data_IF_859624690151
#
_entry.id   IF_859624690151
#
_cell.length_a   1.000
_cell.length_b   1.000
_cell.length_c   1.000
_cell.angle_alpha   90.00
_cell.angle_beta   90.00
_cell.angle_gamma   90.00
#
_symmetry.space_group_name_H-M   'P 1'
#
loop_
_entity.id
_entity.type
_entity.pdbx_description
1 polymer ?
#
# COMPACT_ATOMS: atom_id res chain seq x y z
N UNK A 1 -10.49 5.27 12.65
CA UNK A 1 -9.87 6.71 12.06
C UNK A 1 -8.56 6.72 12.88
N UNK A 2 -7.42 5.91 11.82
CA UNK A 2 -5.84 6.21 13.02
C UNK A 2 -5.34 6.62 11.61
N UNK A 3 -5.76 6.80 10.05
CA UNK A 3 -4.45 7.29 9.14
C UNK A 3 -5.20 8.28 8.56
N UNK A 4 -4.71 9.58 8.12
CA UNK A 4 -5.08 10.57 7.54
C UNK A 4 -4.81 10.57 5.65
N UNK A 5 -5.16 10.62 5.03
CA UNK A 5 -4.86 10.87 3.32
C UNK A 5 -3.96 11.97 3.04
N UNK A 6 -2.44 11.80 2.97
CA UNK A 6 -1.73 12.33 2.71
C UNK A 6 -1.23 12.65 1.33
N UNK A 7 -1.52 13.60 0.23
CA UNK A 7 -1.13 13.48 -1.35
C UNK A 7 0.28 13.94 -1.08
N UNK A 8 0.94 13.02 -1.40
CA UNK A 8 2.67 13.03 -2.26
C UNK A 8 2.83 12.96 -3.58
N UNK A 9 3.13 14.25 -4.08
CA UNK A 9 3.36 14.43 -5.88
C UNK A 9 4.47 13.24 -6.12
N UNK A 10 5.22 12.84 -4.99
CA UNK A 10 6.00 11.86 -5.67
C UNK A 10 6.21 10.53 -4.78
N UNK A 11 6.09 9.57 -5.00
CA UNK A 11 5.93 8.10 -3.29
C UNK A 11 7.26 7.91 -3.78
N UNK A 12 8.13 7.71 -4.66
CA UNK A 12 9.70 7.64 -4.67
C UNK A 12 10.82 8.15 -3.87
N UNK A 13 10.20 9.67 -4.07
CA UNK A 13 11.50 10.19 -3.33
C UNK A 13 10.91 9.85 -1.86
N UNK A 14 9.55 9.81 -1.43
CA UNK A 14 9.29 9.19 0.09
C UNK A 14 9.80 8.42 1.08
N UNK A 15 9.82 7.00 -0.36
CA UNK A 15 10.36 6.13 -0.14
C UNK A 15 11.51 5.67 0.01
N UNK A 16 12.39 6.56 -0.52
CA UNK A 16 14.17 6.79 -0.60
C UNK A 16 14.20 7.77 1.01
N UNK A 17 13.84 8.62 0.86
CA UNK A 17 13.79 9.66 2.47
C UNK A 17 13.32 8.18 3.50
N UNK A 18 12.71 7.58 3.55
CA UNK A 18 12.13 6.83 5.19
C UNK A 18 13.47 5.63 5.14
N UNK A 19 14.22 5.26 3.81
CA UNK A 19 14.39 4.05 4.25
C UNK A 19 13.86 2.97 4.41
N UNK A 20 15.02 1.80 4.63
CA UNK A 20 14.69 0.77 5.20
C UNK A 20 14.33 0.25 6.32
N UNK A 21 14.32 1.51 7.21
CA UNK A 21 15.13 0.42 8.50
C UNK A 21 14.10 0.22 9.75
N UNK A 22 12.85 0.48 9.33
CA UNK A 22 11.09 0.11 9.71
C UNK A 22 10.37 -0.18 8.90
N UNK A 23 11.12 -1.22 7.87
CA UNK A 23 10.35 -1.63 6.41
C UNK A 23 9.86 -3.08 6.84
N UNK A 24 8.47 -3.49 6.95
CA UNK A 24 7.56 -4.52 6.78
C UNK A 24 7.57 -5.24 5.57
N UNK A 25 7.70 -6.14 5.54
CA UNK A 25 6.85 -6.91 3.75
C UNK A 25 6.27 -8.40 4.59
N UNK A 26 5.39 -8.29 3.83
CA UNK A 26 4.01 -9.72 3.74
C UNK A 26 3.72 -10.12 2.71
N UNK A 27 3.07 -11.09 2.56
CA UNK A 27 2.46 -11.63 1.21
C UNK A 27 1.26 -12.30 1.45
N UNK A 28 0.00 -12.02 0.71
CA UNK A 28 -0.77 -12.30 0.98
C UNK A 28 -2.24 -12.67 -0.15
N UNK A 29 -2.80 -13.74 -0.09
CA UNK A 29 -3.80 -14.18 -1.09
C UNK A 29 -5.05 -13.62 -1.19
N UNK A 30 -5.17 -12.75 -2.11
CA UNK A 30 -6.78 -12.19 -2.05
C UNK A 30 -7.54 -12.88 -2.71
N UNK A 31 -8.38 -14.34 -2.23
CA UNK A 31 -8.19 -15.25 -3.21
C UNK A 31 -9.97 -14.92 -3.64
N UNK A 32 -10.79 -14.05 -2.96
CA UNK A 32 -12.30 -13.32 -2.75
C UNK A 32 -12.36 -12.17 -3.97
N UNK A 33 -10.85 -11.64 -4.69
CA UNK A 33 -10.94 -10.48 -5.75
C UNK A 33 -10.79 -11.28 -6.61
N UNK A 34 -11.30 -11.08 -8.20
CA UNK A 34 -11.38 -11.68 -9.28
C UNK A 34 -10.16 -11.01 -9.86
N UNK A 35 -10.35 -9.47 -10.07
CA UNK A 35 -10.02 -8.64 -10.39
C UNK A 35 -8.49 -7.46 -9.68
N UNK A 36 -7.68 -6.67 -10.37
CA UNK A 36 -6.72 -5.74 -9.69
C UNK A 36 -7.51 -4.46 -9.39
N UNK A 37 -8.32 -4.25 -10.27
CA UNK A 37 -9.40 -3.23 -9.97
C UNK A 37 -10.05 -3.37 -8.73
N UNK A 38 -10.88 -4.21 -7.85
CA UNK A 38 -11.36 -4.31 -7.17
C UNK A 38 -10.22 -4.33 -6.06
N UNK A 39 -9.74 -5.42 -5.95
CA UNK A 39 -8.50 -5.11 -4.80
C UNK A 39 -7.80 -4.23 -4.67
N UNK A 40 -7.23 -3.12 -6.12
CA UNK A 40 -6.75 -1.60 -5.09
C UNK A 40 -7.99 -0.98 -4.55
N UNK A 41 -9.46 -1.14 -4.94
CA UNK A 41 -10.30 -0.49 -4.51
C UNK A 41 -10.19 -0.60 -2.54
N UNK A 42 -10.65 -2.43 -2.59
CA UNK A 42 -10.58 -2.54 -1.56
C UNK A 42 -9.33 -2.34 -0.82
N UNK A 43 -7.96 -2.34 -0.92
CA UNK A 43 -6.98 -2.45 -0.62
C UNK A 43 -6.68 -0.69 0.32
N UNK A 44 -7.08 0.53 -0.90
CA UNK A 44 -6.75 1.78 -1.05
C UNK A 44 -8.32 1.92 0.49
N UNK A 45 -9.73 1.37 0.18
CA UNK A 45 -10.82 1.72 1.54
C UNK A 45 -10.08 1.33 2.55
N UNK A 46 -9.86 -0.01 2.33
CA UNK A 46 -9.84 -0.76 4.05
C UNK A 46 -8.22 0.24 4.47
N UNK A 47 -7.01 0.45 4.03
CA UNK A 47 -6.05 1.46 4.77
C UNK A 47 -6.37 2.68 4.62
N UNK A 48 -6.98 3.26 4.52
CA UNK A 48 -7.80 4.67 4.54
C UNK A 48 -6.50 5.37 3.49
N UNK A 49 -5.76 5.10 2.97
CA UNK A 49 -4.62 5.76 2.14
C UNK A 49 -4.68 6.38 1.67
N UNK A 50 -3.78 7.37 0.67
CA UNK A 50 -4.06 7.98 -0.40
C UNK A 50 -3.22 7.32 -1.69
N UNK A 51 -4.01 7.11 -3.05
CA UNK A 51 -3.30 6.54 -3.76
C UNK A 51 -1.89 7.55 -4.45
N UNK A 52 -1.14 7.47 -4.71
CA UNK A 52 0.16 8.19 -5.44
C UNK A 52 0.23 7.39 -6.53
N UNK A 53 1.06 8.94 -7.35
CA UNK A 53 1.67 8.57 -8.68
C UNK A 53 0.29 7.74 -10.08
N UNK A 54 -0.89 8.07 -9.52
CA UNK A 54 -1.62 7.47 -10.31
C UNK A 54 -1.86 6.07 -10.32
N UNK A 55 -0.95 5.77 -9.58
CA UNK A 55 -1.31 3.87 -8.78
C UNK A 55 -2.58 3.41 -8.82
N UNK A 56 -3.57 4.16 -8.79
CA UNK A 56 -4.96 3.68 -8.93
C UNK A 56 -5.63 2.91 -10.14
N UNK A 57 -4.77 3.91 -11.23
CA UNK A 57 -5.24 3.55 -12.46
C UNK A 57 -4.24 1.93 -13.20
N UNK A 58 -5.15 1.38 -13.36
CA UNK A 58 -4.47 -0.08 -14.05
C UNK A 58 -4.89 -0.05 -15.60
N UNK A 59 -3.26 -0.35 -16.42
CA UNK A 59 -3.37 -0.04 -17.82
C UNK A 59 -4.14 -1.55 -18.18
N UNK A 60 -4.84 -1.80 -19.19
CA UNK A 60 -5.47 -2.38 -19.96
C UNK A 60 -4.76 -3.70 -20.07
N UNK A 61 -5.27 -4.59 -19.76
CA UNK A 61 -4.50 -5.86 -20.38
C UNK A 61 -3.60 -6.51 -19.43
N UNK A 62 -3.26 -5.87 -18.23
CA UNK A 62 -2.01 -6.07 -17.06
C UNK A 62 -2.69 -7.23 -16.37
N UNK A 63 -2.01 -8.16 -16.42
CA UNK A 63 -1.74 -9.18 -15.26
C UNK A 63 -1.01 -8.63 -13.34
N UNK A 64 -0.51 -7.77 -13.43
CA UNK A 64 0.17 -7.28 -12.87
C UNK A 64 0.37 -5.94 -12.74
N UNK A 65 0.42 -5.32 -11.29
CA UNK A 65 0.32 -3.94 -11.11
C UNK A 65 0.99 -3.49 -9.51
N UNK A 66 1.27 -2.36 -9.57
CA UNK A 66 1.95 -1.55 -8.02
C UNK A 66 1.22 -0.39 -7.13
N UNK A 67 0.85 -0.67 -6.62
CA UNK A 67 -0.13 0.12 -5.89
C UNK A 67 0.47 1.09 -4.82
N UNK A 68 0.94 2.40 -4.81
CA UNK A 68 1.90 3.11 -4.21
C UNK A 68 0.19 4.50 -2.88
N UNK A 69 0.44 4.20 -1.94
CA UNK A 69 -0.02 4.13 -1.05
C UNK A 69 0.78 5.32 0.10
N UNK A 70 0.10 6.00 0.24
CA UNK A 70 0.74 7.32 1.27
C UNK A 70 0.19 7.92 2.25
N UNK A 71 0.00 8.03 3.63
CA UNK A 71 -0.93 8.34 4.80
C UNK A 71 0.23 8.87 5.80
N UNK A 72 -0.64 9.41 6.97
CA UNK A 72 -0.30 9.73 8.36
C UNK A 72 -1.18 8.76 9.15
N UNK A 73 -0.22 8.62 10.09
CA UNK A 73 -0.67 8.10 10.93
C UNK A 73 -0.44 8.97 12.31
N UNK A 74 -1.60 8.31 13.53
CA UNK A 74 -1.87 9.44 14.64
C UNK A 74 -0.21 9.92 14.95
N UNK A 75 0.03 11.21 15.33
CA UNK A 75 1.49 12.20 15.85
C UNK A 75 1.93 12.53 14.96
N UNK A 76 1.35 12.23 13.44
CA UNK A 76 1.95 13.15 12.52
C UNK A 76 3.39 12.39 11.75
N UNK A 77 3.46 10.91 12.22
CA UNK A 77 4.58 9.64 11.47
C UNK A 77 3.36 9.38 10.33
N UNK A 78 5.17 9.55 9.62
CA UNK A 78 4.63 9.27 7.48
C UNK A 78 4.69 7.68 7.40
N UNK A 79 3.83 7.65 7.18
CA UNK A 79 3.56 6.03 6.63
C UNK A 79 3.64 5.70 4.77
N UNK A 80 3.92 4.85 4.28
CA UNK A 80 4.28 4.79 3.01
C UNK A 80 4.05 3.01 3.13
N UNK A 81 3.52 2.68 1.39
CA UNK A 81 2.77 1.34 1.77
C UNK A 81 2.53 1.48 0.06
N UNK A 82 3.56 0.12 -0.76
CA UNK A 82 3.68 -0.38 -1.93
C UNK A 82 3.13 -1.73 -1.65
N UNK A 83 2.01 -1.69 -2.59
CA UNK A 83 1.49 -3.39 -2.84
C UNK A 83 1.89 -3.65 -3.89
N UNK A 84 2.42 -4.62 -4.67
CA UNK A 84 2.56 -5.67 -5.66
C UNK A 84 1.71 -6.71 -6.07
N UNK A 85 0.73 -6.79 -7.02
CA UNK A 85 -0.07 -7.16 -7.08
C UNK A 85 0.00 -8.00 -8.60
N UNK A 86 -0.76 -9.30 -8.44
CA UNK A 86 -0.52 -10.59 -9.48
C UNK A 86 -1.99 -11.14 -9.68
N UNK A 87 -2.72 -11.11 -10.85
CA UNK A 87 -3.53 -11.82 -11.66
C UNK A 87 -3.31 -13.31 -11.46
N UNK A 88 -4.19 -14.06 -10.87
CA UNK A 88 -3.95 -15.55 -11.67
C UNK A 88 -5.37 -15.52 -11.53
N UNK A 89 -5.65 -17.53 -11.04
CA UNK A 89 -6.82 -17.45 -10.38
C UNK A 89 -7.50 -16.85 -9.08
N UNK A 90 -6.58 -15.72 -9.04
CA UNK A 90 -7.03 -14.65 -7.70
C UNK A 90 -6.25 -13.82 -7.78
N UNK A 91 -6.08 -13.16 -7.10
CA UNK A 91 -4.83 -11.57 -7.07
C UNK A 91 -4.27 -12.38 -5.49
N UNK A 92 -3.15 -12.59 -5.82
CA UNK A 92 -1.92 -12.16 -4.91
C UNK A 92 -1.23 -10.86 -4.61
N UNK A 93 -0.95 -10.31 -3.10
CA UNK A 93 -0.25 -9.27 -3.38
C UNK A 93 1.15 -9.32 -1.88
N UNK A 94 1.99 -8.70 -2.89
CA UNK A 94 3.53 -8.28 -1.72
C UNK A 94 2.67 -7.25 -1.43
N UNK A 95 2.80 -6.93 0.02
CA UNK A 95 2.59 -5.51 0.81
C UNK A 95 3.84 -5.12 1.52
N UNK A 96 4.59 -4.13 1.31
CA UNK A 96 5.70 -3.54 1.67
C UNK A 96 5.44 -1.99 2.19
N UNK A 97 5.67 -2.25 3.56
CA UNK A 97 5.15 -1.05 4.30
C UNK A 97 6.65 -0.20 5.19
N UNK A 98 6.90 1.15 4.87
CA UNK A 98 7.86 2.15 5.94
C UNK A 98 7.02 2.91 6.27
N UNK A 99 7.69 3.41 7.43
CA UNK A 99 7.00 4.43 8.66
C UNK A 99 8.78 4.87 9.15
N UNK A 100 8.81 6.22 9.43
CA UNK A 100 9.81 6.94 10.62
C UNK A 100 9.13 6.29 11.85
N UNK A 101 8.28 5.81 12.32
CA UNK A 101 7.80 5.12 13.73
C UNK A 101 7.84 3.71 13.29
N UNK A 102 8.66 2.85 13.93
CA UNK A 102 8.42 0.99 13.53
C UNK A 102 7.07 0.72 13.97
N UNK A 103 6.94 0.88 15.26
CA UNK A 103 5.36 0.72 15.47
C UNK A 103 4.27 0.72 14.58
N UNK A 104 4.00 2.15 13.84
CA UNK A 104 3.32 2.32 13.23
C UNK A 104 3.55 1.46 11.67
N UNK A 105 4.65 1.08 11.39
CA UNK A 105 4.70 -0.24 10.48
C UNK A 105 4.41 -1.46 10.55
N UNK A 106 4.07 -1.92 11.70
CA UNK A 106 3.85 -2.92 12.38
C UNK A 106 2.14 -2.72 12.44
N UNK A 107 1.46 -1.73 12.89
CA UNK A 107 0.11 -1.67 12.85
C UNK A 107 -0.16 -1.81 11.34
N UNK A 108 0.18 -1.15 10.61
CA UNK A 108 -0.17 -0.87 9.47
C UNK A 108 0.13 -2.44 8.64
N UNK A 109 1.27 -2.91 8.47
CA UNK A 109 0.91 -4.52 7.89
C UNK A 109 0.43 -5.40 8.52
N UNK A 110 -0.24 -5.25 10.25
CA UNK A 110 -0.56 -6.04 10.84
C UNK A 110 -2.20 -6.23 10.56
N UNK A 111 -2.90 -5.17 10.21
CA UNK A 111 -4.30 -4.74 9.80
C UNK A 111 -4.77 -5.03 8.56
N UNK A 112 -3.63 -5.72 7.72
CA UNK A 112 -3.81 -6.23 6.61
C UNK A 112 -3.87 -8.09 6.77
N UNK A 113 -3.22 -8.40 7.87
CA UNK A 113 -3.33 -10.00 8.36
C UNK A 113 -4.62 -10.21 8.97
#
# INVERSE_FOLDING_TARGET
>A
DHVQRAARSNFAAGWEELGASNELEDTFALSAMSTLEEAITQITQFLGMHPCDRSDRIPEGKSAHTLYLAGTYRGGHEVLVRAKLALADGVTMQLTVRSDDPEVSEVVASAVG
#
